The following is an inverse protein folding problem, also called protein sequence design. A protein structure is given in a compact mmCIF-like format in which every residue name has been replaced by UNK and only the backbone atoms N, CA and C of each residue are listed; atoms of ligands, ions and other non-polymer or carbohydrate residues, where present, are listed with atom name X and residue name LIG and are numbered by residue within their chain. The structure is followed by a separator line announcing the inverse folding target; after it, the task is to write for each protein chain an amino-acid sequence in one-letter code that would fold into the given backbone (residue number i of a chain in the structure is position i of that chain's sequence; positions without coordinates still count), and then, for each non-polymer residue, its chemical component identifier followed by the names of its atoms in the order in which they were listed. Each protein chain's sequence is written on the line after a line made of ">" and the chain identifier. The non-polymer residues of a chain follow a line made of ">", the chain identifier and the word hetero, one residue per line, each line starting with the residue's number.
data_IF_748426841019
#
_entry.id   IF_748426841019
#
_cell.length_a   1.000
_cell.length_b   1.000
_cell.length_c   1.000
_cell.angle_alpha   90.00
_cell.angle_beta   90.00
_cell.angle_gamma   90.00
#
_symmetry.space_group_name_H-M   'P 1'
#
loop_
_entity.id
_entity.type
_entity.pdbx_description
1 polymer ?
#
# COMPACT_ATOMS: atom_id res chain seq x y z
N UNK A 1 4.74 -5.48 -4.86
CA UNK A 1 4.63 -6.15 -3.73
C UNK A 1 6.15 -6.08 -3.56
N UNK A 2 6.29 -5.36 -2.27
CA UNK A 2 8.24 -5.70 -1.53
C UNK A 2 7.96 -6.62 -0.44
N UNK A 3 9.20 -7.41 -0.53
CA UNK A 3 9.33 -8.33 0.75
C UNK A 3 10.51 -7.86 1.45
N UNK A 4 10.58 -7.33 2.61
CA UNK A 4 11.72 -6.84 3.66
C UNK A 4 12.28 -8.11 4.59
N UNK A 5 13.70 -8.41 4.24
CA UNK A 5 13.86 -9.31 5.12
C UNK A 5 14.52 -8.10 6.82
N UNK A 6 14.70 -8.34 7.65
CA UNK A 6 14.83 -7.59 8.83
C UNK A 6 16.43 -8.04 8.95
N UNK A 7 17.20 -7.38 9.04
CA UNK A 7 18.53 -6.80 9.59
C UNK A 7 18.88 -8.24 10.72
N UNK A 8 18.42 -8.17 11.37
CA UNK A 8 18.30 -9.41 12.71
C UNK A 8 17.02 -10.23 13.18
N UNK A 9 16.41 -10.54 12.14
CA UNK A 9 15.24 -11.36 12.31
C UNK A 9 14.82 -11.97 11.50
N UNK A 10 14.30 -13.36 10.98
CA UNK A 10 14.04 -14.62 9.97
C UNK A 10 12.25 -14.15 9.46
N UNK A 11 12.14 -12.73 10.02
CA UNK A 11 10.67 -12.45 9.93
C UNK A 11 10.56 -11.64 8.66
N UNK A 12 10.04 -12.14 7.67
CA UNK A 12 9.75 -11.38 6.12
C UNK A 12 8.36 -10.62 6.54
N UNK A 13 8.58 -9.51 5.83
CA UNK A 13 7.35 -8.49 5.81
C UNK A 13 6.84 -8.34 4.62
N UNK A 14 5.63 -8.54 4.53
CA UNK A 14 4.93 -8.18 2.94
C UNK A 14 4.13 -7.09 2.79
N UNK A 15 4.84 -6.49 2.13
CA UNK A 15 4.12 -4.92 2.15
C UNK A 15 3.80 -4.40 0.66
N UNK A 16 2.82 -3.65 0.49
CA UNK A 16 2.01 -3.15 -0.56
C UNK A 16 1.91 -1.98 -1.42
N UNK A 17 2.83 -1.44 -2.03
CA UNK A 17 3.34 -0.14 -2.53
C UNK A 17 2.46 -0.69 -3.96
N UNK A 18 1.75 1.14 -4.02
CA UNK A 18 1.31 1.53 -5.29
C UNK A 18 2.26 1.47 -6.37
N UNK A 19 1.84 0.78 -7.98
CA UNK A 19 3.30 1.09 -8.90
C UNK A 19 3.22 2.50 -8.94
N UNK A 20 1.76 2.67 -9.88
CA UNK A 20 1.34 3.44 -10.47
C UNK A 20 -0.02 3.83 -10.65
N UNK A 21 -0.79 4.76 -10.75
CA UNK A 21 -1.98 6.13 -10.78
C UNK A 21 -1.57 6.60 -11.71
N UNK A 22 -3.32 6.32 -12.50
CA UNK A 22 -3.55 6.73 -13.45
C UNK A 22 -4.72 8.08 -13.32
N UNK A 23 -3.71 8.97 -14.34
CA UNK A 23 -4.14 10.76 -13.41
C UNK A 23 -6.02 11.03 -14.00
N UNK A 24 -6.38 9.73 -14.39
CA UNK A 24 -8.25 9.93 -14.23
C UNK A 24 -8.60 9.14 -13.77
N UNK A 25 -8.07 8.37 -12.89
CA UNK A 25 -8.82 7.52 -12.18
C UNK A 25 -9.56 8.33 -10.48
N UNK A 26 -9.99 7.95 -10.37
CA UNK A 26 -10.96 8.82 -8.77
C UNK A 26 -9.65 8.40 -7.45
N UNK A 27 -8.57 7.40 -7.70
CA UNK A 27 -7.62 7.04 -6.65
C UNK A 27 -6.85 8.24 -6.98
N UNK A 28 -6.13 9.38 -8.08
CA UNK A 28 -5.69 9.92 -8.49
C UNK A 28 -6.10 11.13 -7.25
N UNK A 29 -7.13 11.72 -7.92
CA UNK A 29 -8.74 12.52 -6.87
C UNK A 29 -8.13 12.38 -5.97
N UNK A 30 -8.77 11.27 -5.60
CA UNK A 30 -8.29 10.85 -3.81
C UNK A 30 -6.70 11.31 -2.89
N UNK A 31 -5.90 11.48 -3.79
CA UNK A 31 -4.71 11.96 -3.74
C UNK A 31 -3.65 11.16 -3.63
N UNK A 32 -3.98 9.62 -4.16
CA UNK A 32 -3.11 8.53 -4.01
C UNK A 32 -1.79 8.77 -5.01
N UNK A 33 -0.69 8.80 -5.10
CA UNK A 33 0.36 8.66 -5.61
C UNK A 33 1.67 7.15 -5.79
N UNK A 34 2.14 7.09 -6.82
CA UNK A 34 2.70 6.46 -6.56
C UNK A 34 4.29 5.96 -5.93
N UNK A 35 4.37 4.98 -5.39
CA UNK A 35 5.17 4.93 -4.15
C UNK A 35 4.69 5.27 -2.83
N UNK A 36 3.46 5.22 -2.90
CA UNK A 36 2.67 5.18 -1.97
C UNK A 36 2.72 3.74 -0.86
N UNK A 37 2.67 3.78 0.10
CA UNK A 37 2.37 2.09 0.97
C UNK A 37 1.09 2.24 1.63
N UNK A 38 0.45 0.45 0.59
CA UNK A 38 -0.78 0.41 1.57
C UNK A 38 -0.56 0.08 2.83
N UNK A 39 -1.44 0.86 3.50
CA UNK A 39 -1.23 -0.21 5.11
C UNK A 39 -2.70 -0.68 5.85
N UNK A 40 -3.75 0.03 4.75
CA UNK A 40 -5.25 -0.75 5.46
C UNK A 40 -6.18 -0.05 4.41
N UNK A 41 -6.57 -1.23 3.89
CA UNK A 41 -7.93 -1.43 3.26
C UNK A 41 -9.57 -1.89 4.38
N UNK A 42 -10.13 -0.67 4.17
CA UNK A 42 -11.56 -0.86 4.59
C UNK A 42 -11.47 -0.67 6.07
N UNK A 43 -10.13 -0.31 6.40
CA UNK A 43 -10.02 -0.51 8.34
C UNK A 43 -9.58 -1.67 8.70
N UNK A 44 -9.17 -2.52 7.76
CA UNK A 44 -8.31 -4.01 7.72
C UNK A 44 -6.78 -3.56 7.36
N UNK A 45 -5.75 -4.31 8.62
CA UNK A 45 -4.33 -3.91 7.77
C UNK A 45 -4.14 -4.82 6.87
N UNK A 46 -3.03 -4.40 6.00
CA UNK A 46 -3.12 -5.32 4.97
C UNK A 46 -1.24 -5.82 5.20
N UNK A 47 -0.80 -5.57 6.06
CA UNK A 47 0.77 -6.21 6.16
C UNK A 47 0.28 -7.68 6.41
N UNK A 48 1.53 -8.13 5.75
CA UNK A 48 1.58 -9.50 6.04
C UNK A 48 0.58 -10.17 5.02
N UNK A 49 -0.16 -9.36 4.24
CA UNK A 49 -1.09 -10.11 3.59
C UNK A 49 -0.72 -10.61 2.09
N UNK A 50 -0.53 -12.05 1.35
CA UNK A 50 -0.42 -12.13 0.05
C UNK A 50 -1.35 -11.26 -0.90
N UNK A 51 -0.47 -11.15 -1.96
CA UNK A 51 -1.56 -10.13 -2.94
C UNK A 51 -2.58 -10.86 -3.67
N UNK A 52 -2.75 -12.53 -3.51
CA UNK A 52 -4.18 -12.67 -4.34
C UNK A 52 -5.35 -11.95 -2.65
N UNK A 53 -5.08 -12.55 -1.60
CA UNK A 53 -6.16 -12.10 -0.60
C UNK A 53 -5.95 -10.51 -0.34
N UNK A 54 -5.15 -9.68 -0.64
CA UNK A 54 -5.40 -8.39 -0.95
C UNK A 54 -6.04 -8.28 -1.95
N UNK A 55 -5.86 -8.62 -3.49
CA UNK A 55 -6.83 -8.82 -4.51
C UNK A 55 -8.34 -8.61 -4.09
N UNK A 56 -8.54 -10.22 -3.62
CA UNK A 56 -10.15 -10.35 -3.19
C UNK A 56 -10.65 -9.75 -2.77
N UNK A 57 -10.22 -8.55 -1.59
CA UNK A 57 -10.61 -7.97 -0.58
C UNK A 57 -10.91 -6.42 -1.35
N UNK A 58 -10.34 -5.56 -2.01
CA UNK A 58 -10.16 -4.41 -2.72
C UNK A 58 -11.85 -4.88 -3.99
N UNK A 59 -11.81 -5.99 -4.36
CA UNK A 59 -12.62 -6.67 -5.67
C UNK A 59 -14.29 -7.47 -4.77
N UNK A 60 -14.01 -7.15 -3.44
CA UNK A 60 -15.30 -7.80 -2.53
C UNK A 60 -15.98 -6.41 -2.29
N UNK A 61 -15.68 -5.10 -2.47
CA UNK A 61 -16.02 -4.30 -2.24
C UNK A 61 -16.50 -3.29 -3.22
N UNK A 62 -17.82 -3.45 -3.45
CA UNK A 62 -18.29 -2.79 -5.23
C UNK A 62 -18.24 -1.77 -5.35
N UNK A 63 -18.52 -0.69 -4.50
CA UNK A 63 -18.91 0.84 -4.76
C UNK A 63 -17.46 1.36 -4.12
N UNK A 64 -17.52 1.84 -2.64
CA UNK A 64 -16.91 2.04 -2.31
C UNK A 64 -15.61 1.36 -1.76
N UNK A 65 -14.26 2.09 -1.69
CA UNK A 65 -13.29 1.68 -1.21
C UNK A 65 -12.50 2.80 -0.28
N UNK A 66 -12.08 2.56 0.94
CA UNK A 66 -11.15 3.28 1.63
C UNK A 66 -9.89 2.80 1.76
N UNK A 67 -8.84 3.48 1.27
CA UNK A 67 -7.55 3.01 1.94
C UNK A 67 -6.69 3.78 2.29
N UNK A 68 -5.70 3.71 3.49
CA UNK A 68 -4.67 4.28 4.49
C UNK A 68 -3.47 3.85 3.31
N UNK A 69 -3.05 4.99 3.43
CA UNK A 69 -1.56 4.74 3.33
C UNK A 69 -0.81 6.11 3.63
N UNK A 70 0.87 5.68 3.88
CA UNK A 70 1.68 6.28 4.32
C UNK A 70 2.46 6.82 2.71
N UNK A 71 2.84 7.76 2.84
CA UNK A 71 3.55 8.51 1.62
C UNK A 71 4.83 7.99 2.20
N UNK A 72 5.53 7.44 1.21
CA UNK A 72 7.20 7.22 1.41
C UNK A 72 7.98 8.50 0.58
N UNK A 73 7.84 9.58 1.46
CA UNK A 73 8.70 10.37 1.73
C UNK A 73 10.31 10.46 1.92
N UNK A 74 11.32 10.79 0.50
CA UNK A 74 11.95 10.80 1.41
C UNK A 74 12.97 12.21 1.51
N UNK A 75 12.97 11.70 3.38
CA UNK A 75 13.24 12.91 3.82
C UNK A 75 14.85 12.72 3.69
N UNK A 76 15.08 14.22 3.16
CA UNK A 76 16.96 14.55 2.77
C UNK A 76 16.81 15.42 4.17
N UNK A 77 17.71 14.47 5.46
CA UNK A 77 18.07 15.50 6.45
C UNK A 77 19.64 16.18 5.85
N UNK A 78 19.51 17.19 5.64
CA UNK A 78 21.10 17.73 5.23
C UNK A 78 21.44 17.90 6.41
N UNK A 79 23.03 17.55 6.64
CA UNK A 79 24.00 17.44 7.84
C UNK A 79 24.90 18.69 7.79
#
# INVERSE_FOLDING_TARGET
>A
MRVYLGEHSDFYTIEHIVSEVDRSSPAFEAGLRPNDLITHVNSMPVSNLPHPQLMSRLLAYGNELSIKVILFVNCHIRV
#
